data_IF_836384559933
#
_entry.id   IF_836384559933
#
_cell.length_a   1.000
_cell.length_b   1.000
_cell.length_c   1.000
_cell.angle_alpha   90.00
_cell.angle_beta   90.00
_cell.angle_gamma   90.00
#
_symmetry.space_group_name_H-M   'P 1'
#
loop_
_entity.id
_entity.type
_entity.pdbx_description
1 polymer ?
#
# COMPACT_ATOMS: atom_id res chain seq x y z
N UNK A 1 -5.72 -15.02 -4.71
CA UNK A 1 -5.73 -13.39 -5.46
C UNK A 1 -5.96 -12.04 -4.79
N UNK A 2 -4.96 -11.19 -3.85
CA UNK A 2 -5.79 -9.46 -4.01
C UNK A 2 -6.43 -8.81 -4.71
N UNK A 3 -7.59 -8.72 -4.70
CA UNK A 3 -8.52 -7.89 -4.88
C UNK A 3 -8.70 -6.44 -4.02
N UNK A 4 -7.89 -5.09 -4.71
CA UNK A 4 -8.31 -3.77 -4.38
C UNK A 4 -8.71 -2.43 -4.92
N UNK A 5 -9.34 -1.45 -4.67
CA UNK A 5 -9.37 -0.63 -5.15
C UNK A 5 -9.06 0.25 -4.69
N UNK A 6 -8.62 1.80 -5.08
CA UNK A 6 -8.23 2.79 -4.40
C UNK A 6 -9.58 3.56 -4.40
N UNK A 7 -9.51 4.39 -2.90
CA UNK A 7 -10.15 6.03 -2.97
C UNK A 7 -9.69 6.75 -2.72
N UNK A 8 -10.02 8.14 -2.55
CA UNK A 8 -9.47 9.10 -2.78
C UNK A 8 -9.89 10.17 -1.35
N UNK A 9 -9.53 11.09 -0.55
CA UNK A 9 -9.41 11.56 0.60
C UNK A 9 -9.13 12.44 0.80
N UNK A 10 -9.82 13.94 1.07
CA UNK A 10 -8.88 15.08 1.50
C UNK A 10 -8.37 14.22 2.56
N UNK A 11 -6.72 15.12 3.23
CA UNK A 11 -5.88 14.66 4.25
C UNK A 11 -6.58 14.75 5.89
N UNK A 12 -7.15 15.95 5.68
CA UNK A 12 -7.91 16.40 6.99
C UNK A 12 -8.96 15.42 7.04
N UNK A 13 -9.91 14.46 6.28
CA UNK A 13 -11.29 13.83 6.56
C UNK A 13 -10.90 12.70 6.18
N UNK A 14 -9.62 12.05 5.97
CA UNK A 14 -9.60 10.52 6.09
C UNK A 14 -9.72 9.62 7.06
N UNK A 15 -10.73 8.69 6.37
CA UNK A 15 -11.09 7.72 7.24
C UNK A 15 -10.00 7.28 8.21
N UNK A 16 -9.86 6.48 9.10
CA UNK A 16 -8.88 5.08 9.41
C UNK A 16 -7.71 4.41 9.02
N UNK A 17 -7.01 4.48 8.63
CA UNK A 17 -5.99 3.49 7.41
C UNK A 17 -4.80 3.30 8.17
N UNK A 18 -4.12 2.13 7.58
CA UNK A 18 -2.68 2.20 7.66
C UNK A 18 -1.72 2.30 6.79
N UNK A 19 -0.35 2.91 7.37
CA UNK A 19 0.28 3.11 6.29
C UNK A 19 1.78 1.47 6.42
N UNK A 20 1.77 1.50 4.82
CA UNK A 20 2.83 0.33 4.71
C UNK A 20 4.36 1.42 4.51
N UNK A 21 5.01 0.24 5.39
CA UNK A 21 6.62 1.26 5.14
C UNK A 21 7.30 -0.01 4.77
N UNK A 22 8.13 -0.42 3.70
CA UNK A 22 8.61 -1.16 3.06
C UNK A 22 9.47 -1.23 2.15
N UNK A 23 10.43 -1.74 1.71
CA UNK A 23 11.63 -1.81 0.78
C UNK A 23 11.37 -1.38 -0.68
N UNK A 24 11.24 -0.29 -0.88
CA UNK A 24 11.23 -0.08 -2.79
C UNK A 24 12.40 -0.82 -3.42
N UNK A 25 11.72 -1.54 -4.16
CA UNK A 25 12.65 -2.35 -5.72
C UNK A 25 12.40 -2.08 -6.67
N UNK A 26 13.58 -2.45 -7.56
CA UNK A 26 13.25 -2.08 -9.09
C UNK A 26 12.70 -3.52 -9.49
N UNK A 27 11.81 -2.92 -10.72
CA UNK A 27 11.07 -3.59 -11.56
C UNK A 27 11.85 -4.72 -12.18
N UNK A 28 11.41 -6.07 -11.28
CA UNK A 28 12.03 -7.73 -12.20
C UNK A 28 10.93 -7.97 -12.65
N UNK A 29 10.71 -8.11 -14.55
CA UNK A 29 9.71 -8.49 -14.85
C UNK A 29 9.44 -9.54 -15.35
N UNK A 30 10.13 -10.78 -14.74
CA UNK A 30 10.16 -12.20 -14.97
C UNK A 30 9.45 -13.07 -13.72
N UNK A 31 9.72 -12.39 -13.02
CA UNK A 31 9.34 -12.42 -11.11
C UNK A 31 7.79 -12.00 -10.87
N UNK A 32 7.75 -10.45 -11.49
CA UNK A 32 6.73 -9.84 -10.23
C UNK A 32 5.28 -10.09 -10.66
N UNK A 33 4.56 -10.54 -9.63
CA UNK A 33 3.42 -10.71 -9.57
C UNK A 33 2.35 -9.77 -9.72
N UNK A 34 0.89 -9.89 -10.02
CA UNK A 34 0.27 -8.62 -10.02
C UNK A 34 -1.01 -9.24 -8.96
N UNK A 35 -1.87 -8.25 -9.36
CA UNK A 35 -3.05 -8.26 -8.16
C UNK A 35 -4.14 -7.63 -9.06
N UNK A 36 -5.31 -7.54 -8.66
CA UNK A 36 -6.51 -7.00 -9.07
C UNK A 36 -6.70 -5.73 -8.83
N UNK A 37 -6.39 -4.67 -9.19
CA UNK A 37 -6.83 -3.48 -8.90
C UNK A 37 -8.06 -2.63 -10.29
N UNK A 38 -8.87 -2.10 -9.56
CA UNK A 38 -10.18 -1.73 -10.34
C UNK A 38 -10.65 -2.93 -11.13
N UNK A 39 -10.18 -4.45 -10.62
CA UNK A 39 -11.22 -5.38 -11.67
C UNK A 39 -9.74 -5.74 -12.63
N UNK A 40 -8.69 -4.83 -12.78
CA UNK A 40 -7.23 -4.86 -13.98
C UNK A 40 -6.02 -5.63 -13.21
N UNK A 41 -5.73 -6.44 -13.94
CA UNK A 41 -4.48 -6.88 -13.72
C UNK A 41 -3.51 -5.84 -13.24
N UNK A 42 -2.66 -5.48 -11.83
CA UNK A 42 -1.86 -4.65 -12.03
C UNK A 42 -0.55 -5.30 -11.33
N UNK A 43 0.39 -5.26 -11.83
CA UNK A 43 1.42 -5.61 -11.38
C UNK A 43 2.59 -5.10 -10.05
N UNK A 44 3.12 -5.49 -9.38
CA UNK A 44 3.72 -5.35 -8.01
C UNK A 44 4.72 -5.93 -7.77
N UNK A 45 5.60 -5.18 -6.80
CA UNK A 45 7.01 -6.27 -6.56
C UNK A 45 6.52 -7.49 -5.77
N UNK A 46 7.24 -8.45 -6.02
CA UNK A 46 7.49 -9.53 -4.79
C UNK A 46 7.11 -9.27 -3.53
N UNK A 47 8.11 -8.51 -2.91
CA UNK A 47 7.96 -7.82 -1.74
C UNK A 47 6.74 -7.37 -1.34
N UNK A 48 6.27 -6.53 -2.02
CA UNK A 48 5.15 -5.99 -1.83
C UNK A 48 3.99 -6.80 -1.28
N UNK A 49 3.77 -7.32 -2.42
CA UNK A 49 2.84 -8.90 -2.49
C UNK A 49 2.48 -9.84 -1.22
N UNK A 50 3.82 -10.01 -0.69
CA UNK A 50 4.28 -10.37 0.36
C UNK A 50 3.64 -9.93 1.99
N UNK A 51 4.01 -9.15 1.69
CA UNK A 51 3.91 -7.80 2.57
C UNK A 51 2.10 -7.88 2.85
N UNK A 52 1.54 -7.67 1.38
CA UNK A 52 0.20 -7.07 1.78
C UNK A 52 -0.80 -8.74 1.92
N UNK A 53 -0.39 -9.76 1.71
CA UNK A 53 -0.74 -11.15 2.02
C UNK A 53 -0.59 -11.70 3.39
N UNK A 54 0.76 -11.18 4.21
CA UNK A 54 1.08 -11.34 5.65
C UNK A 54 0.18 -10.15 6.33
N UNK A 55 0.07 -9.17 6.16
CA UNK A 55 -1.08 -7.74 6.40
C UNK A 55 -2.30 -8.32 6.78
N UNK A 56 -2.99 -8.69 5.31
CA UNK A 56 -4.52 -9.25 5.19
C UNK A 56 -4.56 -10.94 6.38
N UNK A 57 -3.88 -11.32 6.30
CA UNK A 57 -3.40 -13.14 7.27
C UNK A 57 -3.64 -12.47 8.20
N UNK A 58 -2.79 -11.71 8.79
CA UNK A 58 -2.94 -10.97 10.43
C UNK A 58 -4.13 -10.30 10.44
N UNK A 59 -4.67 -9.45 9.76
CA UNK A 59 -6.00 -8.83 9.97
C UNK A 59 -7.00 -9.89 10.24
N UNK A 60 -7.23 -11.07 9.12
CA UNK A 60 -8.28 -12.11 9.58
C UNK A 60 -8.26 -13.09 10.62
N UNK A 61 -6.73 -13.21 11.37
CA UNK A 61 -6.81 -13.71 12.59
C UNK A 61 -7.36 -12.86 13.67
N UNK A 62 -7.12 -11.51 13.72
CA UNK A 62 -7.29 -10.53 15.00
C UNK A 62 -8.74 -10.25 15.50
N UNK A 63 -9.90 -10.78 14.80
CA UNK A 63 -11.22 -10.88 14.78
C UNK A 63 -11.74 -9.43 14.88
N UNK A 64 -11.20 -8.21 15.34
CA UNK A 64 -10.86 -6.45 15.06
C UNK A 64 -11.21 -6.47 13.29
N UNK A 65 -12.11 -5.56 13.50
CA UNK A 65 -12.96 -4.73 12.20
C UNK A 65 -10.39 -4.43 11.65
N UNK A 66 -10.56 -4.51 10.65
CA UNK A 66 -9.50 -4.34 10.14
C UNK A 66 -9.63 -2.69 9.94
N UNK A 67 -8.86 -1.84 9.90
CA UNK A 67 -8.72 -0.74 9.23
C UNK A 67 -8.94 -0.76 7.82
N UNK A 68 -10.34 -0.25 7.02
CA UNK A 68 -10.66 -0.42 5.83
C UNK A 68 -9.63 -0.45 4.49
N UNK A 69 -8.94 0.34 5.25
CA UNK A 69 -7.83 1.30 4.08
C UNK A 69 -6.01 1.10 4.35
N UNK A 70 -5.56 0.66 3.74
CA UNK A 70 -4.29 0.18 3.32
C UNK A 70 -3.98 1.70 2.96
N UNK A 71 -2.75 2.53 2.70
CA UNK A 71 -1.97 3.28 2.02
C UNK A 71 -1.08 2.59 2.00
N UNK A 72 -0.51 2.37 0.52
CA UNK A 72 0.41 1.98 0.19
C UNK A 72 1.49 2.91 -1.23
N UNK A 73 2.09 3.45 -1.14
CA UNK A 73 3.25 4.47 -1.55
C UNK A 73 3.08 3.69 -3.24
N UNK A 74 3.29 2.92 -3.31
CA UNK A 74 3.68 2.33 -4.87
C UNK A 74 1.98 1.71 -5.75
N UNK A 75 0.97 1.66 -4.94
CA UNK A 75 -0.04 1.62 -4.97
C UNK A 75 -1.31 3.06 -5.31
N UNK A 76 -1.12 3.65 -4.26
CA UNK A 76 -1.50 5.42 -4.11
C UNK A 76 -1.74 6.67 -4.94
N UNK A 77 0.02 6.00 -5.13
CA UNK A 77 0.67 7.19 -6.37
C UNK A 77 0.82 7.24 -7.32
N UNK A 78 0.39 7.78 -8.44
CA UNK A 78 0.66 7.80 -9.91
C UNK A 78 2.34 7.74 -9.88
N UNK A 79 3.04 6.56 -10.07
CA UNK A 79 4.62 6.34 -10.29
C UNK A 79 5.09 7.95 -11.60
N UNK A 80 4.29 7.07 -12.51
CA UNK A 80 4.75 7.73 -14.29
C UNK A 80 4.49 9.46 -14.45
N UNK A 81 3.30 9.82 -13.07
CA UNK A 81 3.43 11.28 -12.70
C UNK A 81 4.45 11.80 -12.20
N UNK A 82 5.54 12.47 -12.45
CA UNK A 82 6.58 12.96 -11.59
C UNK A 82 6.12 13.89 -10.78
N UNK A 83 5.35 15.16 -11.36
CA UNK A 83 4.53 15.90 -10.43
C UNK A 83 4.40 15.51 -9.45
N UNK A 84 2.91 14.70 -9.56
CA UNK A 84 1.86 14.04 -8.75
C UNK A 84 2.84 13.26 -7.55
N UNK A 85 4.04 12.27 -8.08
CA UNK A 85 4.93 12.02 -7.17
C UNK A 85 5.57 12.63 -6.49
N UNK A 86 6.41 13.96 -6.63
CA UNK A 86 6.46 14.84 -5.96
C UNK A 86 6.00 15.32 -5.20
N UNK A 87 4.49 15.72 -5.47
CA UNK A 87 3.66 16.35 -4.52
C UNK A 87 3.31 15.11 -3.31
N UNK A 88 3.15 14.35 -3.59
CA UNK A 88 3.17 12.88 -2.77
C UNK A 88 4.08 12.74 -1.50
N UNK A 89 5.21 12.97 -2.67
CA UNK A 89 5.94 12.45 -1.79
C UNK A 89 6.18 14.13 -0.33
N UNK A 90 5.94 15.06 -0.63
CA UNK A 90 6.17 16.18 0.54
C UNK A 90 4.87 15.90 1.23
N UNK A 91 4.07 15.16 0.88
CA UNK A 91 2.91 14.67 1.98
C UNK A 91 2.82 13.45 2.52
N UNK A 92 3.73 12.68 2.29
CA UNK A 92 4.53 11.47 2.84
C UNK A 92 4.58 11.79 4.56
N UNK A 93 5.38 12.89 5.27
CA UNK A 93 5.23 12.96 6.50
C UNK A 93 4.08 13.00 6.96
N UNK A 94 3.01 14.25 6.50
CA UNK A 94 1.47 13.77 7.20
C UNK A 94 1.10 12.58 6.83
N UNK A 95 1.15 12.15 5.65
CA UNK A 95 0.60 10.74 5.74
C UNK A 95 1.00 9.34 6.64
N UNK A 96 2.12 9.40 6.66
CA UNK A 96 2.92 8.72 7.83
C UNK A 96 1.92 8.97 9.40
N UNK A 97 1.99 10.26 9.90
CA UNK A 97 1.75 11.01 11.08
C UNK A 97 -0.17 10.66 11.42
N UNK A 98 -0.47 10.76 10.14
CA UNK A 98 -1.79 10.65 10.42
C UNK A 98 -2.30 9.17 10.17
N UNK A 99 -1.53 7.98 10.19
CA UNK A 99 -1.70 6.96 10.10
C UNK A 99 -2.19 6.12 11.04
N UNK A 100 -3.56 5.34 11.28
CA UNK A 100 -3.72 4.66 12.86
C UNK A 100 -2.83 3.73 13.39
N UNK A 101 -2.08 3.00 12.32
CA UNK A 101 -0.94 2.29 12.38
C UNK A 101 0.43 2.68 11.21
N UNK A 102 1.23 2.43 11.66
CA UNK A 102 2.70 2.26 10.45
C UNK A 102 3.25 0.35 10.55
N UNK A 103 2.86 -0.28 9.59
CA UNK A 103 3.30 -1.43 9.38
C UNK A 103 4.67 -1.51 8.80
N UNK A 104 5.73 -1.56 9.65
CA UNK A 104 6.80 -1.85 8.55
C UNK A 104 7.06 -3.40 8.50
N UNK A 105 7.59 -3.35 7.20
CA UNK A 105 7.64 -4.81 7.03
C UNK A 105 9.19 -4.83 6.56
N UNK A 106 9.84 -6.31 7.18
CA UNK A 106 11.36 -6.26 6.81
C UNK A 106 11.54 -7.46 5.75
N UNK A 107 10.39 -7.96 5.56
CA UNK A 107 10.38 -9.38 5.00
C UNK A 107 10.88 -10.27 5.39
N UNK A 108 11.15 -11.93 5.11
CA UNK A 108 11.34 -12.88 5.67
C UNK A 108 13.24 -12.95 6.03
N UNK A 109 13.50 -13.33 7.24
CA UNK A 109 14.70 -13.94 7.41
C UNK A 109 15.45 -14.76 6.45
#
# INVERSE_FOLDING_TARGET
MIHARLETFEIADCPPYMALSYEWKEPNSEEDPFIQLHGRPFTVRNNLLRALCTILEHQRRQEKHPDAYVWVDALCIDQRSIGERNHQVRLMREIYTRASLVVSWLGFG
#
